data_IF_395082520306
#
_entry.id   IF_395082520306
#
_cell.length_a   1.000
_cell.length_b   1.000
_cell.length_c   1.000
_cell.angle_alpha   90.00
_cell.angle_beta   90.00
_cell.angle_gamma   90.00
#
_symmetry.space_group_name_H-M   'P 1'
#
loop_
_entity.id
_entity.type
_entity.pdbx_description
1 polymer ?
#
# COMPACT_ATOMS: atom_id res chain seq x y z
N UNK A 1 -15.03 31.13 -0.85
CA UNK A 1 -14.20 29.88 -0.84
C UNK A 1 -12.86 30.81 0.16
N UNK A 2 -12.43 29.98 1.04
CA UNK A 2 -11.23 30.31 1.79
C UNK A 2 -10.37 29.93 1.01
N UNK A 3 -8.59 30.69 0.56
CA UNK A 3 -7.60 29.87 0.17
C UNK A 3 -7.01 29.35 0.62
N UNK A 4 -7.17 27.83 0.78
CA UNK A 4 -6.55 26.77 1.24
C UNK A 4 -4.73 26.76 1.43
N UNK A 5 -4.86 26.90 2.74
CA UNK A 5 -3.57 27.27 2.82
C UNK A 5 -2.18 26.48 2.65
N UNK A 6 -1.55 26.95 1.82
CA UNK A 6 -0.29 26.63 1.09
C UNK A 6 0.71 26.23 2.02
N UNK A 7 1.39 24.74 2.39
CA UNK A 7 2.66 24.23 2.81
C UNK A 7 3.85 24.31 1.66
N UNK A 8 5.00 24.57 2.20
CA UNK A 8 6.14 24.15 1.51
C UNK A 8 6.43 22.72 1.26
N UNK A 9 5.95 21.95 1.64
CA UNK A 9 5.87 20.31 1.85
C UNK A 9 4.46 19.72 1.89
N UNK A 10 4.36 19.05 1.01
CA UNK A 10 3.21 17.82 0.73
C UNK A 10 3.23 16.41 0.02
N UNK A 11 2.82 15.24 1.52
CA UNK A 11 2.95 14.37 0.51
C UNK A 11 1.55 13.63 0.24
N UNK A 12 1.51 13.32 -1.25
CA UNK A 12 0.05 12.85 -1.54
C UNK A 12 -0.08 10.79 -1.44
N UNK A 13 -0.66 10.08 -1.18
CA UNK A 13 -0.83 8.97 -1.20
C UNK A 13 -2.09 8.24 -1.31
N UNK A 14 -2.24 7.14 -2.17
CA UNK A 14 -3.03 6.20 -2.80
C UNK A 14 -3.05 5.15 -2.31
N UNK A 15 -3.48 4.41 -1.53
CA UNK A 15 -3.61 2.89 -0.50
C UNK A 15 -4.46 2.04 -1.95
N UNK A 16 -4.10 1.23 -2.93
CA UNK A 16 -4.47 0.36 -3.46
C UNK A 16 -4.79 -1.09 -2.80
N UNK A 17 -6.09 -1.51 -2.57
CA UNK A 17 -6.35 -2.49 -2.04
C UNK A 17 -6.18 -4.06 -3.00
N UNK A 18 -6.09 -5.21 -2.63
CA UNK A 18 -5.78 -5.85 -3.63
C UNK A 18 -6.51 -7.13 -2.91
N UNK A 19 -7.11 -8.39 -3.69
CA UNK A 19 -7.50 -9.35 -3.01
C UNK A 19 -7.29 -10.34 -4.22
N UNK A 20 -6.88 -11.59 -3.77
CA UNK A 20 -6.57 -12.95 -4.33
C UNK A 20 -7.82 -13.29 -5.45
N UNK A 21 -7.68 -13.82 -6.73
CA UNK A 21 -8.84 -14.02 -7.42
C UNK A 21 -8.72 -15.80 -8.17
N UNK A 22 -7.32 -16.36 -8.15
CA UNK A 22 -7.08 -17.37 -8.71
C UNK A 22 -5.55 -17.67 -8.23
N UNK A 23 -5.46 -19.42 -8.44
CA UNK A 23 -4.26 -19.54 -8.23
C UNK A 23 -3.31 -19.86 -9.19
N UNK A 24 -1.58 -19.75 -8.77
CA UNK A 24 -1.28 -20.24 -7.86
C UNK A 24 -0.93 -18.24 -7.41
N UNK A 25 -0.46 -18.28 -5.93
CA UNK A 25 0.11 -16.83 -5.47
C UNK A 25 1.08 -16.10 -5.83
N UNK A 26 0.84 -15.46 -6.96
CA UNK A 26 1.70 -14.71 -7.84
C UNK A 26 0.87 -13.12 -8.20
N UNK A 27 1.73 -12.52 -8.46
CA UNK A 27 1.32 -11.08 -8.65
C UNK A 27 0.07 -10.68 -10.22
N UNK A 28 0.57 -11.82 -10.59
CA UNK A 28 -0.94 -11.70 -11.65
C UNK A 28 -2.28 -12.69 -11.12
N UNK A 29 -2.33 -12.78 -9.91
CA UNK A 29 -3.18 -13.33 -9.74
C UNK A 29 -4.26 -12.65 -8.60
N UNK A 30 -4.02 -11.64 -8.19
CA UNK A 30 -4.35 -10.59 -7.31
C UNK A 30 -5.06 -9.54 -8.79
N UNK A 31 -6.17 -8.77 -7.67
CA UNK A 31 -6.83 -7.88 -8.90
C UNK A 31 -7.15 -6.81 -7.63
N UNK A 32 -7.33 -5.33 -8.46
CA UNK A 32 -7.96 -4.82 -7.05
C UNK A 32 -9.31 -4.75 -6.90
N UNK A 33 -8.83 -3.92 -6.03
CA UNK A 33 -10.63 -3.98 -5.10
C UNK A 33 -11.38 -2.90 -4.85
N UNK A 34 -10.21 -1.88 -4.26
CA UNK A 34 -10.66 -0.15 -3.97
C UNK A 34 -9.35 0.61 -3.74
N UNK A 35 -9.68 1.62 -3.51
CA UNK A 35 -8.31 2.28 -3.76
C UNK A 35 -8.93 3.55 -2.66
N UNK A 36 -7.66 3.74 -1.32
CA UNK A 36 -8.02 4.79 -0.65
C UNK A 36 -7.00 5.60 -0.75
N UNK A 37 -7.83 7.39 -0.87
CA UNK A 37 -7.05 8.96 -1.63
C UNK A 37 -7.10 9.39 -0.21
N UNK A 38 -5.82 10.01 -0.02
CA UNK A 38 -5.31 10.66 0.74
C UNK A 38 -5.95 12.05 0.84
N UNK A 39 -6.70 12.38 2.14
CA UNK A 39 -7.43 13.64 1.90
C UNK A 39 -6.60 14.60 2.81
N UNK A 40 -5.87 14.38 3.79
CA UNK A 40 -4.66 15.09 4.15
C UNK A 40 -4.04 13.88 5.11
N UNK A 41 -2.37 14.76 6.08
CA UNK A 41 -1.31 13.61 6.26
C UNK A 41 -2.39 12.90 7.63
N UNK A 42 -2.22 11.33 6.96
CA UNK A 42 -2.77 10.63 7.65
C UNK A 42 -4.40 9.82 7.65
N UNK A 43 -5.01 11.00 6.95
CA UNK A 43 -6.73 10.41 6.45
C UNK A 43 -6.75 10.50 4.90
N UNK A 44 -8.19 9.32 5.15
CA UNK A 44 -8.27 9.00 3.63
C UNK A 44 -9.60 9.20 3.49
N UNK A 45 -10.35 9.16 2.08
CA UNK A 45 -11.57 8.89 1.53
C UNK A 45 -11.32 7.37 0.71
N UNK A 46 -12.21 6.57 1.60
CA UNK A 46 -12.58 5.21 1.53
C UNK A 46 -13.45 4.82 0.85
N UNK A 47 -14.63 5.70 0.73
CA UNK A 47 -16.21 5.35 0.19
C UNK A 47 -15.95 5.23 -1.10
N UNK A 48 -14.88 6.14 -2.00
CA UNK A 48 -15.60 6.63 -3.30
C UNK A 48 -14.76 5.50 -3.99
N UNK A 49 -16.11 5.10 -4.58
CA UNK A 49 -15.95 3.27 -5.51
C UNK A 49 -15.70 3.57 -7.03
N UNK A 50 -15.83 4.92 -7.98
CA UNK A 50 -15.73 5.34 -9.32
C UNK A 50 -14.42 5.16 -9.33
N UNK A 51 -13.56 4.33 -9.61
CA UNK A 51 -11.58 4.55 -10.01
C UNK A 51 -11.85 3.63 -11.25
N UNK A 52 -11.44 5.37 -12.37
CA UNK A 52 -11.18 4.60 -13.45
C UNK A 52 -9.62 3.34 -13.57
N UNK A 53 -9.68 2.40 -14.20
CA UNK A 53 -8.11 1.52 -14.66
C UNK A 53 -7.92 1.42 -16.08
N UNK A 54 -6.71 2.06 -16.45
CA UNK A 54 -5.90 1.44 -17.92
C UNK A 54 -5.04 0.76 -18.00
N UNK A 55 -5.15 0.02 -18.78
CA UNK A 55 -3.69 -0.98 -19.15
C UNK A 55 -2.80 0.07 -19.50
N UNK A 56 -1.68 -0.64 -18.94
CA UNK A 56 0.09 0.48 -19.36
C UNK A 56 0.38 0.95 -20.09
N UNK A 57 -0.05 -0.73 -21.41
CA UNK A 57 0.59 0.39 -22.93
C UNK A 57 -0.77 0.13 -23.88
N UNK A 58 -2.09 0.50 -23.59
CA UNK A 58 -3.23 0.28 -23.96
C UNK A 58 -3.98 -0.89 -24.20
N UNK A 59 -2.80 -1.94 -23.89
CA UNK A 59 -3.20 -3.66 -24.28
C UNK A 59 -3.20 -4.51 -23.23
N UNK A 60 -4.22 -5.18 -22.32
CA UNK A 60 -3.88 -6.16 -21.37
C UNK A 60 -5.04 -5.48 -20.26
N UNK A 61 -4.65 -6.30 -19.62
CA UNK A 61 -5.54 -5.85 -18.05
C UNK A 61 -5.49 -4.56 -17.58
N UNK A 62 -6.57 -3.91 -16.86
CA UNK A 62 -6.74 -2.72 -16.41
C UNK A 62 -6.04 -2.63 -14.89
N UNK A 63 -4.86 -2.25 -15.19
CA UNK A 63 -4.62 -2.92 -13.47
C UNK A 63 -3.89 -1.33 -13.08
N UNK A 64 -4.17 -0.23 -14.15
CA UNK A 64 -3.32 1.29 -13.59
C UNK A 64 -4.40 2.28 -13.28
N UNK A 65 -5.00 2.13 -11.94
CA UNK A 65 -5.50 3.51 -11.11
C UNK A 65 -5.11 4.77 -12.27
N UNK A 66 -6.52 5.32 -12.72
CA UNK A 66 -6.36 6.87 -12.97
C UNK A 66 -6.24 7.86 -11.59
N UNK A 67 -5.42 8.47 -11.35
CA UNK A 67 -5.61 10.09 -10.36
C UNK A 67 -5.69 10.93 -10.47
N UNK A 68 -6.19 12.02 -10.20
CA UNK A 68 -5.66 13.16 -10.34
C UNK A 68 -5.05 14.14 -9.16
N UNK A 69 -4.47 15.20 -9.57
CA UNK A 69 -4.07 16.47 -8.45
C UNK A 69 -4.11 17.32 -9.49
N UNK A 70 -5.10 18.82 -8.92
CA UNK A 70 -4.64 19.77 -9.32
C UNK A 70 -4.23 20.53 -8.28
N UNK A 71 -3.28 21.26 -8.47
CA UNK A 71 -2.36 22.10 -7.84
C UNK A 71 -2.68 22.76 -6.67
N UNK A 72 -2.89 21.82 -5.28
CA UNK A 72 -3.21 22.15 -4.20
C UNK A 72 -5.13 21.24 -3.74
N UNK A 73 -5.42 20.36 -4.32
CA UNK A 73 -6.51 19.84 -4.49
C UNK A 73 -5.72 18.46 -3.86
N UNK A 74 -6.57 17.49 -2.94
CA UNK A 74 -6.55 16.11 -2.25
C UNK A 74 -6.07 15.08 -3.53
N UNK A 75 -5.94 13.81 -3.47
CA UNK A 75 -5.91 13.07 -4.75
C UNK A 75 -6.95 12.49 -4.63
N UNK A 76 -7.75 12.58 -5.75
CA UNK A 76 -8.86 11.96 -6.33
C UNK A 76 -8.88 11.00 -7.74
N UNK A 77 -10.02 10.16 -7.88
CA UNK A 77 -9.84 9.44 -9.53
C UNK A 77 -10.05 10.53 -10.32
N UNK A 78 -9.34 10.04 -11.58
CA UNK A 78 -9.49 10.83 -12.82
C UNK A 78 -10.96 10.15 -13.22
N UNK A 79 -11.56 11.61 -13.70
CA UNK A 79 -13.06 11.47 -14.64
C UNK A 79 -12.31 11.56 -16.09
N UNK A 80 -11.45 11.72 -16.49
CA UNK A 80 -10.40 11.91 -17.84
C UNK A 80 -9.58 10.60 -17.83
N UNK A 81 -9.63 10.38 -19.34
CA UNK A 81 -8.26 9.16 -19.67
C UNK A 81 -6.91 9.70 -19.21
N UNK A 82 -5.87 9.29 -19.51
CA UNK A 82 -4.67 9.19 -18.58
C UNK A 82 -4.00 10.55 -19.15
N UNK A 83 -3.48 11.59 -18.87
CA UNK A 83 -2.47 12.59 -19.28
C UNK A 83 -1.39 12.33 -18.93
N UNK A 84 -0.60 12.03 -19.81
CA UNK A 84 1.14 12.05 -19.88
C UNK A 84 1.64 10.58 -19.24
N UNK A 85 2.62 10.50 -19.08
CA UNK A 85 3.64 9.12 -18.89
C UNK A 85 3.82 8.76 -17.42
N UNK A 86 3.60 7.57 -17.17
CA UNK A 86 4.21 6.94 -15.54
C UNK A 86 5.09 7.42 -15.21
N UNK A 87 5.62 8.03 -13.68
CA UNK A 87 6.37 8.52 -13.18
C UNK A 87 7.50 6.92 -12.60
N UNK A 88 8.76 6.96 -13.02
CA UNK A 88 9.75 6.26 -12.44
C UNK A 88 8.90 5.44 -10.89
N UNK A 89 8.92 4.36 -10.80
CA UNK A 89 8.55 3.41 -9.02
C UNK A 89 9.92 3.10 -8.42
N UNK A 90 10.31 3.65 -7.62
CA UNK A 90 11.04 2.67 -6.58
C UNK A 90 10.40 2.31 -5.34
N UNK A 91 10.74 0.88 -5.15
CA UNK A 91 9.97 0.50 -3.82
C UNK A 91 10.74 1.24 -2.58
N UNK A 92 10.03 1.15 -1.57
CA UNK A 92 10.87 1.31 -0.10
C UNK A 92 11.78 0.47 0.52
N UNK A 93 11.79 -1.06 0.02
CA UNK A 93 12.85 -2.28 0.01
C UNK A 93 14.19 -1.96 -1.00
N UNK A 94 14.00 -1.61 -1.90
CA UNK A 94 15.01 -0.84 -2.67
C UNK A 94 15.82 0.44 -2.77
N UNK A 95 15.44 1.20 -1.57
CA UNK A 95 16.10 2.78 -1.45
C UNK A 95 17.14 2.30 -0.36
N UNK A 96 18.49 2.90 -0.71
CA UNK A 96 19.51 3.20 -0.33
C UNK A 96 19.27 2.83 1.24
N UNK A 97 20.04 2.33 2.57
CA UNK A 97 19.51 2.66 3.83
C UNK A 97 19.76 4.31 4.53
N UNK A 98 20.82 4.67 4.56
CA UNK A 98 20.94 6.54 4.25
C UNK A 98 19.47 6.89 3.97
N UNK A 99 18.86 6.37 2.72
CA UNK A 99 17.39 7.29 2.21
C UNK A 99 16.29 7.16 2.92
N UNK A 100 16.33 5.45 3.37
CA UNK A 100 15.54 5.62 4.53
C UNK A 100 15.25 6.03 5.87
N UNK A 101 16.90 5.99 6.48
CA UNK A 101 17.33 6.45 7.50
C UNK A 101 16.43 8.19 7.48
N UNK A 102 16.88 9.29 6.51
CA UNK A 102 16.80 10.58 6.49
C UNK A 102 14.48 10.00 6.28
N UNK A 103 13.90 9.37 5.41
CA UNK A 103 12.70 9.72 5.17
C UNK A 103 11.71 9.38 6.59
N UNK A 104 12.71 7.90 7.16
CA UNK A 104 12.55 8.00 9.06
C UNK A 104 12.47 9.16 9.89
N UNK A 105 13.63 10.03 9.60
CA UNK A 105 14.01 10.63 10.67
C UNK A 105 13.63 12.62 10.33
N UNK A 106 13.22 12.81 9.02
CA UNK A 106 13.09 14.05 8.70
C UNK A 106 11.25 14.69 9.03
N UNK A 107 11.38 15.00 9.62
CA UNK A 107 10.46 16.72 10.70
C UNK A 107 9.73 17.53 9.65
N UNK A 108 8.68 17.62 8.76
CA UNK A 108 8.26 18.55 8.02
C UNK A 108 7.34 19.45 9.28
N UNK A 109 6.36 20.49 9.19
CA UNK A 109 5.94 21.33 9.58
C UNK A 109 3.87 20.48 9.68
N UNK A 110 3.76 20.62 8.61
CA UNK A 110 2.50 19.97 7.90
C UNK A 110 2.28 18.68 7.57
N UNK A 111 3.08 17.86 7.29
CA UNK A 111 3.07 16.59 6.72
C UNK A 111 3.87 15.62 7.55
N UNK A 112 3.81 14.41 6.87
CA UNK A 112 4.89 13.12 6.97
C UNK A 112 4.95 12.27 6.13
N UNK A 113 5.73 11.39 6.22
CA UNK A 113 6.12 10.88 4.86
C UNK A 113 5.20 9.34 5.55
N UNK A 114 4.25 9.41 4.32
CA UNK A 114 3.35 8.15 4.51
C UNK A 114 3.76 7.00 4.63
N UNK A 115 5.08 6.33 4.33
CA UNK A 115 5.89 5.07 4.04
C UNK A 115 6.79 4.69 4.64
N UNK A 116 7.10 5.83 5.45
CA UNK A 116 8.40 5.29 6.39
C UNK A 116 7.85 4.57 7.27
N UNK A 117 8.58 3.81 8.32
CA UNK A 117 8.80 2.30 8.86
C UNK A 117 7.81 2.78 10.49
N UNK A 118 7.78 4.44 10.77
CA UNK A 118 6.88 4.67 12.42
C UNK A 118 5.41 5.07 11.78
N UNK A 119 5.14 5.49 9.85
CA UNK A 119 3.92 5.72 9.75
C UNK A 119 3.16 5.01 8.98
N UNK A 120 3.65 3.72 8.51
CA UNK A 120 3.49 2.93 7.50
C UNK A 120 2.31 2.61 8.17
N UNK A 121 1.92 1.12 8.91
CA UNK A 121 0.78 0.78 9.62
C UNK A 121 -0.41 1.61 9.74
N UNK A 122 -0.30 2.76 10.35
CA UNK A 122 -0.98 3.46 10.75
C UNK A 122 -2.01 4.45 9.99
N UNK A 123 -0.98 4.72 8.52
CA UNK A 123 -1.52 4.98 7.10
C UNK A 123 -2.43 3.71 6.82
N UNK A 124 -1.84 2.91 6.58
CA UNK A 124 -2.37 1.58 6.02
C UNK A 124 -4.02 1.22 7.32
N UNK A 125 -4.16 0.97 8.02
CA UNK A 125 -5.29 1.01 9.21
C UNK A 125 -6.09 2.04 8.57
N UNK A 126 -6.02 3.50 8.77
CA UNK A 126 -6.48 4.91 8.53
C UNK A 126 -7.70 4.58 6.73
N UNK A 127 -6.88 4.05 5.92
CA UNK A 127 -6.82 3.61 4.57
C UNK A 127 -8.00 2.49 4.60
N UNK A 128 -8.15 1.28 5.41
CA UNK A 128 -8.53 0.37 5.59
C UNK A 128 -10.48 0.83 5.39
N UNK A 129 -10.64 0.05 4.45
CA UNK A 129 -12.17 -0.24 4.44
C UNK A 129 -12.69 -1.71 3.78
N UNK A 130 -13.12 -2.45 4.89
CA UNK A 130 -14.06 -3.96 4.53
C UNK A 130 -14.66 -3.84 3.72
N UNK A 131 -15.54 -3.00 2.98
CA UNK A 131 -16.66 -3.20 2.21
C UNK A 131 -15.58 -2.80 0.64
N UNK A 132 -14.35 -3.04 0.45
CA UNK A 132 -13.59 -3.13 -0.44
C UNK A 132 -13.63 -4.77 -1.20
N UNK A 133 -14.00 -5.50 0.07
CA UNK A 133 -13.46 -7.04 -0.04
C UNK A 133 -14.95 -7.57 0.10
N UNK A 134 -16.09 -7.00 -0.15
CA UNK A 134 -17.09 -6.92 -0.34
C UNK A 134 -17.77 -8.45 -1.66
N UNK A 135 -17.95 -9.69 -1.25
CA UNK A 135 -17.89 -10.60 -2.12
C UNK A 135 -16.68 -11.20 -3.11
N UNK A 136 -15.43 -11.45 -2.02
CA UNK A 136 -14.56 -11.82 -2.00
C UNK A 136 -14.68 -13.18 -1.50
N UNK A 137 -14.68 -14.34 -2.05
CA UNK A 137 -14.95 -15.31 -1.69
C UNK A 137 -13.71 -15.56 -0.51
N UNK A 138 -13.97 -16.14 0.84
CA UNK A 138 -12.76 -16.69 1.66
C UNK A 138 -12.69 -18.24 1.72
N UNK A 139 -12.96 -18.36 0.72
CA UNK A 139 -12.52 -20.21 0.15
C UNK A 139 -11.69 -20.65 -0.70
N UNK A 140 -11.13 -19.61 -1.30
CA UNK A 140 -9.70 -19.62 -2.28
C UNK A 140 -8.94 -20.01 -1.52
N UNK A 141 -8.32 -21.05 -0.87
CA UNK A 141 -7.13 -21.39 -0.13
C UNK A 141 -6.00 -21.84 -0.90
N UNK A 142 -5.69 -21.34 -1.51
CA UNK A 142 -4.40 -22.19 -2.94
C UNK A 142 -3.36 -23.22 -2.07
N UNK A 143 -3.75 -23.68 -1.07
CA UNK A 143 -2.49 -24.82 -0.07
C UNK A 143 -1.88 -23.85 0.31
N UNK A 144 -1.38 -24.17 1.46
CA UNK A 144 -0.08 -23.34 2.27
C UNK A 144 1.28 -23.59 1.41
N UNK A 145 1.75 -23.05 1.36
CA UNK A 145 3.07 -22.61 0.97
C UNK A 145 3.74 -22.74 2.26
N UNK A 146 3.78 -22.92 3.05
CA UNK A 146 4.08 -23.53 4.82
C UNK A 146 4.59 -25.30 4.40
N UNK A 147 5.88 -25.49 4.60
CA UNK A 147 5.63 -26.93 4.19
C UNK A 147 5.23 -27.30 5.06
N UNK A 148 4.69 -28.48 4.75
CA UNK A 148 4.19 -29.87 5.61
C UNK A 148 4.77 -30.00 6.52
N UNK A 149 4.30 -30.50 7.69
CA UNK A 149 5.35 -30.59 8.80
C UNK A 149 6.30 -32.05 8.63
N UNK A 150 5.14 -32.74 7.40
CA UNK A 150 6.43 -33.41 7.18
C UNK A 150 8.15 -33.33 6.16
N UNK A 151 7.98 -32.15 6.01
CA UNK A 151 9.06 -31.47 5.47
C UNK A 151 10.02 -30.66 6.36
N UNK A 152 9.59 -30.63 7.13
CA UNK A 152 10.41 -30.26 8.43
C UNK A 152 11.19 -30.92 9.20
N UNK A 153 12.82 -30.71 8.95
CA UNK A 153 13.92 -31.69 9.15
C UNK A 153 13.18 -32.17 10.94
N UNK A 154 12.88 -33.62 11.28
CA UNK A 154 12.72 -33.60 12.66
C UNK A 154 13.58 -33.03 13.43
N UNK A 155 15.10 -33.21 13.21
CA UNK A 155 16.52 -33.15 14.07
C UNK A 155 16.02 -31.64 14.16
N UNK A 156 15.22 -30.56 14.00
CA UNK A 156 15.00 -29.19 14.10
C UNK A 156 14.44 -28.76 14.91
N UNK A 157 13.64 -30.02 15.66
CA UNK A 157 12.38 -29.79 17.04
C UNK A 157 13.23 -30.17 18.47
N UNK A 158 15.05 -30.10 18.14
CA UNK A 158 15.81 -30.44 19.16
C UNK A 158 16.50 -29.18 19.73
N UNK A 159 16.47 -28.14 18.82
CA UNK A 159 17.03 -26.90 19.53
C UNK A 159 16.33 -26.47 20.48
N UNK A 160 17.02 -25.97 21.89
CA UNK A 160 17.04 -25.39 22.82
C UNK A 160 16.08 -24.20 22.59
N UNK A 161 15.33 -24.21 23.75
CA UNK A 161 14.71 -22.48 23.98
C UNK A 161 15.46 -21.42 24.08
N UNK A 162 15.74 -20.55 22.64
CA UNK A 162 16.17 -19.35 22.81
C UNK A 162 15.82 -19.00 24.33
N UNK A 163 17.25 -18.59 25.25
CA UNK A 163 17.54 -18.25 26.54
C UNK A 163 16.56 -16.50 26.74
N UNK A 164 15.35 -16.08 27.53
CA UNK A 164 14.77 -14.96 27.27
C UNK A 164 15.63 -13.91 27.98
N UNK A 165 16.19 -12.81 27.03
CA UNK A 165 16.12 -11.49 27.19
C UNK A 165 15.89 -10.86 28.36
N UNK A 166 16.31 -10.58 29.37
CA UNK A 166 15.97 -10.00 30.30
C UNK A 166 15.83 -8.12 30.19
N UNK A 167 14.83 -7.97 30.89
CA UNK A 167 14.44 -6.25 30.73
C UNK A 167 15.90 -5.84 30.95
N UNK A 168 15.79 -4.41 30.31
CA UNK A 168 16.63 -3.54 30.71
C UNK A 168 16.10 -2.64 31.91
N UNK A 169 17.15 -2.32 32.68
CA UNK A 169 17.28 -1.58 33.74
C UNK A 169 17.08 -0.30 33.56
#
# INVERSE_FOLDING_TARGET
MGDAEQHRHHWLTAVVWFAFQKCPDEARSFSPRGISYSTSPGQFDTKRTTTLYVAKDGTGPATHPLVTYDAGQILFPSDVGPSGALSPLVGWHRLPQRTKDQFNGIEYEHTKVPFSDGNFQAYLDAAYNEAFYDGVSTAMDCGSLDPQQSMIDPDLEDMPPAEPTAPPS
#
